data_IF_713360145707
#
_entry.id   IF_713360145707
#
_cell.length_a   1.000
_cell.length_b   1.000
_cell.length_c   1.000
_cell.angle_alpha   90.00
_cell.angle_beta   90.00
_cell.angle_gamma   90.00
#
_symmetry.space_group_name_H-M   'P 1'
#
loop_
_entity.id
_entity.type
_entity.pdbx_description
1 polymer ?
#
# COMPACT_ATOMS: atom_id res chain seq x y z
N UNK A 1 3.79 1.44 5.32
CA UNK A 1 2.90 0.72 3.87
C UNK A 1 2.55 1.57 2.88
N UNK A 2 2.23 1.60 1.71
CA UNK A 2 1.93 2.15 0.87
C UNK A 2 0.55 2.45 0.72
N UNK A 3 -0.66 3.31 -0.55
CA UNK A 3 -1.35 3.12 -0.55
C UNK A 3 -1.81 2.01 -1.69
N UNK A 4 -3.13 2.12 -2.32
CA UNK A 4 -3.47 1.45 -3.19
C UNK A 4 -2.85 1.91 -4.58
N UNK A 5 -2.65 3.07 -4.84
CA UNK A 5 -2.40 3.28 -6.11
C UNK A 5 -1.27 3.15 -6.63
N UNK A 6 -0.51 3.04 -5.43
CA UNK A 6 1.25 3.00 -4.99
C UNK A 6 1.52 1.42 -5.63
N UNK A 7 1.03 0.29 -4.99
CA UNK A 7 1.23 -0.76 -5.02
C UNK A 7 0.78 -1.28 -6.38
N UNK A 8 -0.45 -0.84 -6.67
CA UNK A 8 -0.91 -1.05 -8.49
C UNK A 8 0.23 -0.60 -9.56
N UNK A 9 0.90 0.49 -9.42
CA UNK A 9 1.70 0.90 -10.18
C UNK A 9 2.59 0.52 -10.51
N UNK A 10 3.09 0.20 -9.12
CA UNK A 10 4.61 -0.71 -9.11
C UNK A 10 4.05 -1.94 -9.56
N UNK A 11 3.10 -2.41 -9.48
CA UNK A 11 2.62 -3.80 -9.92
C UNK A 11 2.72 -4.14 -11.14
N UNK A 12 2.56 -3.04 -12.02
CA UNK A 12 1.94 -2.57 -13.27
C UNK A 12 3.79 -2.44 -13.90
N UNK A 13 4.63 -1.78 -13.65
CA UNK A 13 5.70 -1.35 -14.04
C UNK A 13 6.82 -2.59 -13.67
N UNK A 14 6.24 -3.56 -12.77
CA UNK A 14 7.39 -4.80 -12.70
C UNK A 14 7.06 -6.10 -13.44
N UNK A 15 5.65 -6.11 -14.03
CA UNK A 15 5.39 -7.15 -14.30
C UNK A 15 5.78 -7.84 -15.44
N UNK A 16 6.47 -6.63 -16.45
CA UNK A 16 7.08 -7.40 -17.48
C UNK A 16 8.79 -8.34 -17.03
N UNK A 17 8.74 -8.36 -15.64
CA UNK A 17 10.02 -8.80 -15.45
C UNK A 17 9.54 -9.94 -14.32
N UNK A 18 8.28 -10.88 -14.60
CA UNK A 18 7.84 -11.69 -13.57
C UNK A 18 7.93 -12.90 -15.01
N UNK A 19 7.91 -13.94 -13.82
CA UNK A 19 7.99 -15.18 -15.16
C UNK A 19 6.59 -15.05 -15.92
N UNK A 20 6.95 -15.65 -17.29
CA UNK A 20 6.06 -15.55 -18.29
C UNK A 20 4.61 -16.56 -18.00
N UNK A 21 4.88 -17.39 -16.99
CA UNK A 21 4.09 -18.34 -16.82
C UNK A 21 2.84 -17.58 -15.40
N UNK A 22 3.26 -16.76 -14.80
CA UNK A 22 2.18 -15.77 -14.35
C UNK A 22 1.40 -14.92 -14.86
N UNK A 23 0.11 -15.21 -14.39
CA UNK A 23 -1.51 -14.65 -14.43
C UNK A 23 -1.02 -12.89 -13.97
N UNK A 24 -1.31 -12.21 -14.66
CA UNK A 24 -1.28 -10.69 -14.31
C UNK A 24 -2.34 -10.43 -13.29
N UNK A 25 -3.51 -10.66 -13.80
CA UNK A 25 -4.79 -10.91 -13.03
C UNK A 25 -4.80 -11.18 -11.77
N UNK A 26 -4.24 -12.29 -11.82
CA UNK A 26 -4.18 -13.05 -10.55
C UNK A 26 -2.30 -12.67 -9.70
N UNK A 27 -1.70 -11.90 -10.34
CA UNK A 27 -0.86 -11.20 -9.56
C UNK A 27 -1.04 -10.17 -9.17
N UNK A 28 -1.84 -9.02 -9.13
CA UNK A 28 -2.79 -7.60 -9.12
C UNK A 28 -3.73 -8.33 -8.33
N UNK A 29 -4.24 -9.08 -8.22
CA UNK A 29 -5.65 -9.96 -6.76
C UNK A 29 -4.23 -9.81 -5.28
N UNK A 30 -2.82 -10.78 -6.06
CA UNK A 30 -2.72 -11.07 -4.62
C UNK A 30 -1.65 -9.64 -4.53
N UNK A 31 -1.35 -8.89 -5.03
CA UNK A 31 -0.63 -7.70 -4.46
C UNK A 31 -1.49 -6.80 -4.05
N UNK A 32 -3.12 -6.77 -4.09
CA UNK A 32 -4.22 -5.75 -3.15
C UNK A 32 -4.39 -6.92 -2.16
N UNK A 33 -4.72 -8.09 -2.13
CA UNK A 33 -4.96 -9.08 -1.16
C UNK A 33 -4.53 -8.54 0.36
N UNK A 34 -3.32 -8.00 0.90
CA UNK A 34 -3.10 -8.14 2.48
C UNK A 34 -3.65 -7.79 3.17
N UNK A 35 -4.46 -6.03 2.44
CA UNK A 35 -5.00 -4.83 3.38
C UNK A 35 -6.63 -5.60 3.73
N UNK A 36 -6.80 -6.42 2.84
CA UNK A 36 -8.20 -6.84 3.32
C UNK A 36 -8.21 -6.84 4.74
N UNK A 37 -7.24 -7.69 5.07
CA UNK A 37 -6.52 -8.19 6.79
C UNK A 37 -8.24 -7.19 7.55
N UNK A 38 -7.92 -6.11 7.22
CA UNK A 38 -8.74 -4.48 8.37
C UNK A 38 -10.26 -5.22 8.01
N UNK A 39 -10.70 -5.80 7.33
CA UNK A 39 -12.07 -6.24 6.78
C UNK A 39 -12.51 -7.91 7.06
N UNK A 40 -11.31 -8.59 7.09
CA UNK A 40 -11.46 -9.66 7.14
C UNK A 40 -11.36 -10.76 8.06
N UNK A 41 -10.79 -9.54 9.56
CA UNK A 41 -10.30 -9.95 10.64
C UNK A 41 -9.19 -11.05 10.55
N UNK A 42 -8.27 -11.18 9.72
CA UNK A 42 -7.16 -11.93 9.59
C UNK A 42 -5.81 -11.07 9.93
N UNK A 43 -4.66 -11.68 10.60
CA UNK A 43 -3.63 -11.82 11.03
C UNK A 43 -2.97 -11.14 10.25
N UNK A 44 -2.05 -10.28 10.58
CA UNK A 44 -0.65 -9.64 9.87
C UNK A 44 -0.29 -10.50 9.08
N UNK A 45 0.46 -11.56 10.12
CA UNK A 45 1.10 -12.51 9.70
C UNK A 45 0.40 -13.75 8.58
N UNK A 46 -0.79 -13.66 8.44
CA UNK A 46 -1.23 -14.23 7.60
C UNK A 46 -1.34 -13.57 6.17
N UNK A 47 -1.11 -12.59 6.04
CA UNK A 47 -0.97 -11.69 4.41
C UNK A 47 0.08 -10.81 4.21
N UNK A 48 1.16 -10.60 5.01
CA UNK A 48 2.19 -9.86 5.10
C UNK A 48 3.62 -10.88 5.06
N UNK A 49 3.75 -11.73 4.41
CA UNK A 49 4.84 -12.97 4.73
C UNK A 49 6.10 -12.44 4.96
N UNK A 50 6.48 -12.51 6.29
CA UNK A 50 7.92 -12.03 6.27
C UNK A 50 8.72 -13.14 6.87
N UNK A 51 10.58 -13.12 6.76
CA UNK A 51 10.89 -12.36 5.83
C UNK A 51 10.72 -12.28 4.58
N UNK A 52 10.92 -11.19 3.05
CA UNK A 52 10.76 -11.47 2.04
C UNK A 52 11.89 -10.75 1.28
N UNK A 53 12.64 -11.37 -0.17
CA UNK A 53 13.39 -10.81 -0.89
C UNK A 53 12.36 -10.96 -2.42
N UNK A 54 13.40 -10.24 -3.31
CA UNK A 54 12.88 -10.58 -4.53
C UNK A 54 12.84 -11.75 -5.15
N UNK A 55 13.65 -12.92 -5.38
CA UNK A 55 13.65 -13.94 -5.28
C UNK A 55 12.77 -15.00 -4.68
N UNK A 56 12.20 -14.43 -3.97
CA UNK A 56 10.72 -15.27 -3.49
C UNK A 56 9.88 -14.93 -4.16
N UNK A 57 9.39 -13.32 -4.72
CA UNK A 57 8.26 -13.53 -5.50
C UNK A 57 8.53 -14.02 -7.03
N UNK A 58 10.12 -13.77 -7.73
CA UNK A 58 9.87 -14.56 -8.78
C UNK A 58 10.35 -16.20 -8.79
N UNK A 59 10.62 -16.58 -7.94
CA UNK A 59 10.44 -18.57 -7.62
C UNK A 59 9.06 -18.31 -7.11
N UNK A 60 8.16 -17.75 -7.08
CA UNK A 60 7.22 -18.16 -5.89
C UNK A 60 6.07 -18.98 -7.38
N UNK A 61 5.46 -20.12 -6.67
CA UNK A 61 4.41 -20.86 -7.60
C UNK A 61 3.84 -20.62 -8.17
N UNK A 62 2.52 -19.53 -7.14
CA UNK A 62 1.52 -18.84 -7.26
C UNK A 62 1.27 -17.67 -8.18
N UNK A 63 1.14 -16.83 -8.74
CA UNK A 63 1.10 -15.48 -9.33
C UNK A 63 0.63 -14.66 -8.30
N UNK A 64 -0.86 -15.30 -7.66
CA UNK A 64 -1.60 -14.60 -6.29
C UNK A 64 -0.66 -14.35 -5.03
N UNK A 65 0.12 -15.76 -5.00
CA UNK A 65 1.22 -15.62 -3.76
C UNK A 65 2.32 -14.51 -4.10
N UNK A 66 2.92 -14.48 -5.47
CA UNK A 66 4.15 -13.75 -5.72
C UNK A 66 3.61 -12.46 -5.60
N UNK A 67 2.34 -11.63 -5.92
CA UNK A 67 1.59 -10.62 -5.40
C UNK A 67 1.42 -10.26 -4.40
N UNK A 68 1.45 -11.18 -3.36
CA UNK A 68 1.04 -10.49 -1.69
C UNK A 68 2.82 -10.77 -1.43
N UNK A 69 3.45 -11.27 -1.86
CA UNK A 69 5.05 -11.17 -1.75
C UNK A 69 5.62 -9.38 -1.75
N UNK A 70 4.81 -9.10 -3.15
CA UNK A 70 5.56 -8.40 -3.81
C UNK A 70 5.36 -6.93 -3.19
N UNK A 71 3.14 -7.67 -3.06
CA UNK A 71 3.03 -5.96 -1.79
C UNK A 71 4.26 -5.69 -0.33
N UNK A 72 4.28 -6.68 0.70
CA UNK A 72 5.15 -6.57 1.48
C UNK A 72 6.41 -5.89 0.84
N UNK A 73 7.27 -6.56 0.43
CA UNK A 73 8.46 -5.69 -0.68
C UNK A 73 8.01 -4.21 -1.14
N UNK A 74 6.98 -3.97 -1.21
CA UNK A 74 6.68 -2.57 -1.48
C UNK A 74 6.77 -1.81 -0.47
N UNK A 75 6.03 -2.67 0.50
CA UNK A 75 5.55 -1.70 2.04
C UNK A 75 7.01 -1.46 2.83
N UNK A 76 7.81 -2.32 2.77
CA UNK A 76 8.80 -2.54 3.67
C UNK A 76 10.09 -1.30 2.84
N UNK A 77 10.13 -1.02 1.92
CA UNK A 77 11.12 -0.60 1.09
C UNK A 77 10.88 1.21 0.99
N UNK A 78 8.90 1.14 0.95
CA UNK A 78 8.92 2.24 1.31
C UNK A 78 8.70 2.88 2.64
N UNK A 79 8.43 2.21 3.59
CA UNK A 79 9.14 2.66 4.86
C UNK A 79 10.63 2.75 5.04
N UNK A 80 11.51 2.25 4.75
CA UNK A 80 12.91 2.54 4.93
C UNK A 80 12.93 3.89 4.37
N UNK A 81 12.71 4.32 2.83
CA UNK A 81 12.69 5.19 2.19
C UNK A 81 12.02 6.23 2.23
N UNK A 82 10.85 6.01 2.53
CA UNK A 82 9.42 7.42 2.12
C UNK A 82 9.62 7.90 3.66
N UNK A 83 9.02 6.77 4.56
CA UNK A 83 8.81 7.16 6.05
C UNK A 83 9.76 6.91 7.45
N UNK A 84 10.94 6.25 7.13
CA UNK A 84 12.01 6.79 8.15
C UNK A 84 12.39 8.23 8.40
N UNK A 85 12.90 9.02 7.47
CA UNK A 85 13.12 10.34 7.67
C UNK A 85 11.88 11.34 8.41
N UNK A 86 10.70 10.30 8.61
CA UNK A 86 9.82 11.03 9.24
C UNK A 86 9.52 10.78 10.36
N UNK A 87 9.89 9.94 10.51
CA UNK A 87 9.99 9.15 11.91
C UNK A 87 11.10 9.57 12.72
N UNK A 88 12.22 9.67 11.83
CA UNK A 88 13.43 10.24 12.56
C UNK A 88 12.85 12.03 12.86
N UNK A 89 12.28 13.21 11.96
CA UNK A 89 11.92 14.27 12.32
C UNK A 89 10.69 14.25 13.36
N UNK A 90 10.01 13.27 13.79
CA UNK A 90 9.39 13.34 14.60
C UNK A 90 9.75 12.77 15.95
N UNK A 91 10.80 12.21 15.63
CA UNK A 91 11.66 11.81 17.11
C UNK A 91 11.17 10.50 17.85
N UNK A 92 10.49 10.01 16.59
CA UNK A 92 9.66 8.77 17.54
C UNK A 92 10.44 7.44 18.15
N UNK A 93 12.02 7.15 17.78
CA UNK A 93 12.49 6.01 17.84
C UNK A 93 13.32 6.64 19.48
N UNK A 94 13.25 8.20 19.83
CA UNK A 94 13.79 8.63 20.74
C UNK A 94 13.07 8.63 21.67
N UNK A 95 11.40 9.09 21.57
CA UNK A 95 10.74 9.90 22.92
C UNK A 95 9.12 9.82 22.58
N UNK A 96 9.14 8.67 22.47
CA UNK A 96 7.64 7.74 22.27
C UNK A 96 6.49 8.61 23.23
N UNK A 97 7.00 9.44 23.99
CA UNK A 97 5.78 9.85 24.97
C UNK A 97 5.24 11.15 24.15
N UNK A 98 6.11 11.95 23.09
CA UNK A 98 6.10 13.33 22.89
C UNK A 98 5.01 13.52 22.14
N UNK A 99 4.34 12.19 21.23
CA UNK A 99 3.50 12.80 20.04
C UNK A 99 2.30 10.93 20.38
N UNK A 100 0.88 11.48 20.44
CA UNK A 100 0.17 10.44 20.27
C UNK A 100 0.31 9.83 19.49
N UNK A 101 0.16 8.35 19.50
CA UNK A 101 0.07 7.44 18.20
C UNK A 101 -1.06 7.72 17.21
N UNK A 102 -2.29 8.33 17.59
CA UNK A 102 -2.83 8.54 16.62
C UNK A 102 -3.15 10.04 15.52
N UNK A 103 -2.11 10.65 16.00
CA UNK A 103 -1.46 11.61 15.15
C UNK A 103 -0.53 11.34 14.34
N UNK A 104 0.92 10.47 14.55
CA UNK A 104 1.50 9.90 14.04
C UNK A 104 0.77 9.25 12.90
N UNK A 105 -0.22 8.34 13.25
CA UNK A 105 -0.97 7.38 12.53
C UNK A 105 -2.04 8.51 10.81
N UNK A 106 -2.15 9.30 11.58
CA UNK A 106 -2.63 10.55 10.96
C UNK A 106 -1.88 11.03 9.72
N UNK A 107 -0.69 11.74 10.15
CA UNK A 107 0.73 12.21 9.80
C UNK A 107 0.53 10.91 8.38
N UNK A 108 1.03 9.90 8.73
CA UNK A 108 1.46 9.24 7.88
C UNK A 108 0.39 8.57 6.82
N UNK A 109 -1.27 8.75 7.06
CA UNK A 109 -1.94 8.63 6.46
C UNK A 109 -2.22 9.58 5.21
N UNK A 110 -2.22 10.73 5.76
CA UNK A 110 -2.33 12.21 4.90
C UNK A 110 -1.53 11.89 3.56
N UNK A 111 0.08 11.66 4.31
CA UNK A 111 1.20 11.35 3.30
C UNK A 111 1.23 10.28 2.05
N UNK A 112 0.26 9.03 2.39
CA UNK A 112 0.54 8.13 1.07
C UNK A 112 -0.97 8.35 0.22
N UNK A 113 -1.54 9.47 1.17
CA UNK A 113 -2.48 9.59 0.22
C UNK A 113 -2.11 10.74 -0.61
N UNK A 114 -1.09 11.81 -0.12
CA UNK A 114 -0.46 12.68 -1.08
C UNK A 114 0.19 11.94 -2.63
N UNK A 115 0.86 11.16 -1.90
CA UNK A 115 1.26 10.25 -2.79
C UNK A 115 0.80 9.43 -4.21
N UNK A 116 -0.64 9.05 -3.67
CA UNK A 116 -1.05 8.40 -4.72
C UNK A 116 -2.06 9.44 -5.35
N UNK A 117 -2.49 10.86 -4.48
CA UNK A 117 -2.78 11.52 -6.03
C UNK A 117 -1.61 12.48 -6.38
N UNK A 118 -0.46 12.08 -6.43
CA UNK A 118 0.49 12.66 -7.15
C UNK A 118 1.16 11.92 -8.05
N UNK A 119 0.21 10.31 -8.00
CA UNK A 119 1.02 9.15 -9.33
C UNK A 119 0.11 8.95 -9.92
N UNK A 120 -1.56 9.23 -9.56
CA UNK A 120 -2.40 8.85 -10.21
C UNK A 120 -2.41 8.89 -11.79
N UNK A 121 -2.07 10.10 -12.25
CA UNK A 121 -1.57 10.34 -12.99
C UNK A 121 -0.61 9.62 -14.28
N UNK A 122 0.39 8.89 -13.37
CA UNK A 122 1.22 8.03 -14.25
C UNK A 122 -0.07 6.24 -14.78
N UNK A 123 -0.83 6.09 -14.03
CA UNK A 123 -1.57 4.98 -14.39
C UNK A 123 -2.18 5.48 -16.16
N UNK A 124 -2.19 4.42 -16.78
CA UNK A 124 -2.65 4.93 -18.32
C UNK A 124 -4.34 4.44 -18.33
N UNK A 125 -5.05 5.20 -19.11
CA UNK A 125 -6.37 4.64 -19.53
C UNK A 125 -6.69 3.21 -19.25
N UNK A 126 -5.60 2.76 -20.03
CA UNK A 126 -5.75 0.94 -20.23
C UNK A 126 -5.62 0.61 -18.65
N UNK A 127 -4.42 0.65 -18.25
CA UNK A 127 -4.06 0.29 -16.70
C UNK A 127 -5.59 0.46 -15.84
N UNK A 128 -6.06 1.76 -15.71
CA UNK A 128 -6.84 1.92 -14.97
C UNK A 128 -8.27 1.00 -15.50
N UNK A 129 -8.49 0.75 -16.84
CA UNK A 129 -9.45 -0.43 -17.14
C UNK A 129 -9.34 -1.65 -16.82
N UNK A 130 -8.18 -1.96 -16.94
CA UNK A 130 -7.35 -3.12 -16.19
C UNK A 130 -7.71 -3.35 -15.00
N UNK A 131 -7.85 -2.73 -13.70
CA UNK A 131 -7.85 -2.65 -12.62
C UNK A 131 -9.42 -2.96 -12.43
N UNK A 132 -10.42 -2.50 -12.58
CA UNK A 132 -11.71 -2.06 -12.79
C UNK A 132 -12.08 -3.94 -13.59
N UNK A 133 -11.45 -4.75 -14.23
CA UNK A 133 -11.61 -5.56 -14.74
C UNK A 133 -10.90 -6.69 -13.54
N UNK A 134 -9.57 -6.85 -13.49
CA UNK A 134 -9.23 -7.57 -12.46
C UNK A 134 -10.07 -7.80 -11.38
N UNK A 135 -10.20 -6.36 -10.54
CA UNK A 135 -11.20 -6.83 -9.50
C UNK A 135 -12.82 -7.17 -9.42
N UNK A 136 -13.10 -7.52 -10.88
CA UNK A 136 -14.38 -7.91 -11.24
C UNK A 136 -14.39 -9.93 -10.91
N UNK A 137 -13.02 -10.34 -10.56
CA UNK A 137 -12.83 -11.90 -10.58
C UNK A 137 -12.74 -12.17 -9.06
N UNK A 138 -12.85 -12.80 -8.60
CA UNK A 138 -12.47 -13.86 -7.52
C UNK A 138 -11.20 -14.99 -7.58
N UNK A 139 -10.12 -14.77 -7.28
CA UNK A 139 -9.80 -16.43 -7.60
C UNK A 139 -9.93 -17.65 -6.14
N UNK A 140 -9.20 -18.29 -6.30
CA UNK A 140 -9.54 -19.56 -5.47
C UNK A 140 -8.79 -19.21 -4.22
N UNK A 141 -7.53 -18.41 -4.11
CA UNK A 141 -6.53 -18.43 -3.29
C UNK A 141 -6.85 -17.30 -2.30
N UNK A 142 -7.78 -16.98 -3.03
CA UNK A 142 -8.62 -15.38 -2.53
C UNK A 142 -9.58 -16.05 -1.10
N UNK A 143 -10.41 -17.27 -1.89
CA UNK A 143 -11.20 -17.87 -1.07
C UNK A 143 -10.90 -18.89 -0.31
N UNK A 144 -9.73 -19.27 -0.09
CA UNK A 144 -8.47 -20.30 0.88
C UNK A 144 -8.22 -19.55 1.52
N UNK A 145 -8.29 -18.05 1.60
CA UNK A 145 -7.16 -16.89 2.55
C UNK A 145 -8.15 -16.55 3.16
N UNK A 146 -9.47 -16.56 2.81
CA UNK A 146 -10.66 -15.50 3.10
C UNK A 146 -12.08 -16.01 2.89
N UNK A 147 -12.63 -17.03 3.94
CA UNK A 147 -13.98 -17.62 3.34
C UNK A 147 -15.37 -16.84 3.18
N UNK A 148 -15.08 -16.32 3.29
CA UNK A 148 -16.23 -14.88 3.38
C UNK A 148 -15.85 -13.91 2.08
N UNK A 149 -16.93 -14.93 1.20
CA UNK A 149 -16.99 -14.20 -0.19
C UNK A 149 -17.56 -12.43 -0.23
N UNK A 150 -18.31 -12.08 0.53
CA UNK A 150 -18.90 -10.84 0.70
C UNK A 150 -17.96 -9.98 0.83
N UNK A 151 -16.69 -10.40 2.11
CA UNK A 151 -16.05 -9.73 2.68
C UNK A 151 -14.84 -9.17 1.02
N UNK A 152 -14.47 -9.77 0.43
CA UNK A 152 -13.87 -9.78 -0.73
C UNK A 152 -14.39 -8.98 -1.77
N UNK A 153 -15.93 -9.46 -2.51
CA UNK A 153 -16.34 -8.37 -3.07
C UNK A 153 -16.66 -6.81 -2.38
N UNK A 154 -16.52 -6.75 -1.31
CA UNK A 154 -16.38 -5.43 -0.93
C UNK A 154 -15.27 -4.84 -0.25
N UNK A 155 -13.76 -5.78 -0.62
CA UNK A 155 -12.75 -5.21 -0.93
C UNK A 155 -12.58 -4.88 -2.24
N UNK A 156 -12.77 -5.74 -3.10
CA UNK A 156 -12.49 -5.24 -4.70
C UNK A 156 -13.60 -4.00 -5.03
N UNK A 157 -14.19 -3.70 -4.90
CA UNK A 157 -15.12 -2.85 -4.66
C UNK A 157 -14.76 -1.77 -4.14
N UNK A 158 -14.41 -1.44 -3.01
CA UNK A 158 -12.98 -0.15 -2.31
C UNK A 158 -12.22 0.28 -3.20
N UNK A 159 -11.67 -0.99 -3.62
CA UNK A 159 -10.44 -0.74 -4.23
C UNK A 159 -10.49 -0.39 -5.72
N UNK A 160 -11.32 -0.59 -6.36
CA UNK A 160 -12.20 -0.19 -7.80
C UNK A 160 -12.81 1.04 -7.74
N UNK A 161 -12.82 1.97 -6.60
CA UNK A 161 -13.78 2.91 -6.30
C UNK A 161 -12.68 3.83 -5.68
N UNK A 162 -11.67 3.55 -4.96
CA UNK A 162 -10.33 4.09 -4.73
C UNK A 162 -9.44 4.82 -6.04
N UNK A 163 -9.61 3.63 -7.03
CA UNK A 163 -8.95 3.78 -8.19
C UNK A 163 -9.70 4.67 -9.33
N UNK A 164 -11.24 5.10 -9.58
CA UNK A 164 -11.85 5.57 -10.44
C UNK A 164 -11.37 6.70 -10.17
N UNK A 165 -10.73 7.39 -9.65
CA UNK A 165 -10.71 8.95 -9.95
C UNK A 165 -9.39 9.27 -8.96
N UNK A 166 -8.91 10.44 -9.02
CA UNK A 166 -7.07 10.51 -8.33
C UNK A 166 -8.00 10.96 -6.75
N UNK A 167 -7.37 10.59 -5.52
CA UNK A 167 -7.88 10.27 -4.32
C UNK A 167 -7.51 11.87 -3.68
N UNK A 168 -8.71 12.17 -3.21
CA UNK A 168 -8.75 13.78 -2.78
C UNK A 168 -8.90 13.05 -0.89
N UNK A 169 -9.05 13.87 -0.03
CA UNK A 169 -9.42 13.49 1.15
C UNK A 169 -10.59 12.89 1.72
N UNK A 170 -12.28 12.49 0.81
CA UNK A 170 -13.12 12.40 0.95
C UNK A 170 -13.23 10.80 0.08
N UNK A 171 -12.32 10.69 -0.74
CA UNK A 171 -12.02 9.52 -1.43
C UNK A 171 -11.31 8.68 -0.62
N UNK A 172 -10.34 9.15 0.46
CA UNK A 172 -9.50 8.75 1.22
C UNK A 172 -10.46 8.23 2.78
N UNK A 173 -11.26 9.36 3.45
CA UNK A 173 -12.39 9.36 4.50
C UNK A 173 -13.35 7.72 4.38
N UNK A 174 -13.81 7.86 2.94
CA UNK A 174 -14.35 6.49 2.66
C UNK A 174 -13.82 5.29 2.41
N UNK A 175 -12.56 5.52 2.20
CA UNK A 175 -11.86 4.08 2.21
C UNK A 175 -11.41 3.98 3.64
N UNK A 176 -10.92 4.94 4.34
CA UNK A 176 -10.56 4.83 6.16
C UNK A 176 -11.97 4.48 6.38
N UNK A 177 -13.14 4.68 6.59
CA UNK A 177 -14.70 4.51 7.17
C UNK A 177 -15.03 3.00 6.37
N UNK A 178 -14.64 2.57 5.54
CA UNK A 178 -14.73 1.35 4.93
C UNK A 178 -13.68 0.11 5.89
N UNK A 179 -12.80 0.25 5.81
CA UNK A 179 -12.15 -0.57 6.05
C UNK A 179 -11.64 -0.31 7.76
N UNK A 180 -12.40 0.16 8.42
CA UNK A 180 -12.35 0.36 10.44
C UNK A 180 -11.24 1.34 10.37
N UNK A 181 -10.80 1.65 9.72
CA UNK A 181 -9.49 2.79 9.91
C UNK A 181 -9.99 3.95 10.61
N UNK A 182 -9.08 4.99 10.78
CA UNK A 182 -8.97 6.07 11.66
C UNK A 182 -9.83 7.25 11.36
N UNK A 183 -10.92 7.71 11.75
CA UNK A 183 -11.88 9.02 11.45
C UNK A 183 -10.93 10.29 11.01
N UNK A 184 -11.06 10.64 9.71
CA UNK A 184 -10.22 12.23 9.46
C UNK A 184 -10.49 13.50 10.48
N UNK A 185 -11.91 13.22 10.55
CA UNK A 185 -12.79 14.41 11.01
C UNK A 185 -12.91 14.75 12.53
N UNK A 186 -11.99 13.49 13.01
CA UNK A 186 -11.58 13.51 14.75
C UNK A 186 -10.85 14.23 15.66
N UNK A 187 -9.68 14.78 14.94
CA UNK A 187 -8.32 15.14 15.14
C UNK A 187 -8.80 16.97 15.11
N UNK A 188 -8.60 17.53 16.10
CA UNK A 188 -8.17 19.22 16.00
C UNK A 188 -6.85 19.64 15.97
N UNK A 189 -6.02 18.81 16.52
CA UNK A 189 -4.75 18.95 16.71
C UNK A 189 -3.67 19.18 14.97
N UNK A 190 -4.56 18.45 14.09
CA UNK A 190 -3.35 18.35 13.05
C UNK A 190 -5.11 19.32 11.66
N UNK A 191 -4.26 19.92 11.39
CA UNK A 191 -4.79 20.56 9.40
C UNK A 191 -4.80 19.73 8.52
N UNK A 192 -5.28 18.57 8.23
CA UNK A 192 -5.23 17.40 7.33
C UNK A 192 -5.43 18.03 5.91
N UNK A 193 -6.06 18.82 5.56
CA UNK A 193 -6.01 19.28 4.56
C UNK A 193 -4.86 20.16 3.94
N UNK A 194 -4.69 21.27 5.01
CA UNK A 194 -3.33 22.08 4.82
C UNK A 194 -2.09 21.21 4.86
N UNK A 195 -2.10 19.73 5.23
CA UNK A 195 -0.93 18.93 5.02
C UNK A 195 -1.16 18.30 3.69
N UNK A 196 -1.91 18.10 3.56
CA UNK A 196 -2.41 17.36 1.88
C UNK A 196 -2.38 18.29 1.13
N UNK A 197 -2.71 19.40 1.11
CA UNK A 197 -1.94 20.15 0.03
C UNK A 197 -0.90 20.98 -0.24
N UNK A 198 -0.27 20.48 0.76
CA UNK A 198 1.16 21.26 0.74
C UNK A 198 2.19 20.14 -0.01
N UNK A 199 1.40 18.68 0.56
CA UNK A 199 2.12 17.92 -0.21
C UNK A 199 2.50 17.67 -1.48
N UNK A 200 1.09 17.59 -2.22
CA UNK A 200 0.51 17.70 -3.20
C UNK A 200 1.20 18.57 -4.30
N UNK A 201 1.17 19.92 -3.77
CA UNK A 201 1.86 21.23 -4.34
C UNK A 201 3.51 21.15 -4.45
N UNK A 202 4.03 20.33 -3.39
CA UNK A 202 4.89 20.69 -2.90
C UNK A 202 6.63 19.68 -4.37
N UNK A 203 6.90 20.59 -5.13
CA UNK A 203 8.13 19.91 -6.07
C UNK A 203 9.14 18.88 -5.81
N UNK A 204 9.47 19.18 -4.32
CA UNK A 204 10.48 18.55 -3.78
C UNK A 204 9.83 17.09 -3.22
N UNK A 205 8.60 17.18 -3.16
CA UNK A 205 7.95 15.99 -2.04
C UNK A 205 7.80 14.95 -3.60
N UNK A 206 7.29 15.37 -4.54
CA UNK A 206 6.74 14.92 -5.87
C UNK A 206 8.06 14.18 -6.18
N UNK A 207 9.39 15.26 -6.56
CA UNK A 207 10.38 14.36 -7.03
C UNK A 207 11.18 13.20 -6.64
N UNK A 208 10.72 13.15 -4.83
CA UNK A 208 11.30 11.96 -3.71
C UNK A 208 10.32 11.34 -4.00
N UNK A 209 8.93 10.95 -4.73
CA UNK A 209 8.38 10.09 -4.56
C UNK A 209 8.20 9.79 -6.56
N UNK A 210 8.83 10.03 -7.31
CA UNK A 210 9.13 9.51 -8.24
C UNK A 210 10.67 9.32 -8.84
N UNK A 211 11.39 9.63 -7.87
CA UNK A 211 12.54 9.31 -7.95
C UNK A 211 12.43 7.19 -7.07
N UNK A 212 11.32 7.71 -5.72
CA UNK A 212 11.37 5.91 -5.39
C UNK A 212 10.82 5.30 -6.50
N UNK A 213 9.67 5.92 -7.20
CA UNK A 213 9.11 4.88 -8.83
C UNK A 213 9.95 4.63 -9.25
N UNK A 214 11.20 5.20 -10.11
CA UNK A 214 12.04 4.97 -10.42
C UNK A 214 13.04 4.29 -10.23
N UNK A 215 13.58 4.15 -9.10
CA UNK A 215 14.61 2.93 -8.40
C UNK A 215 14.03 1.80 -7.66
N UNK A 216 12.77 2.07 -7.38
CA UNK A 216 11.93 1.02 -6.82
C UNK A 216 12.19 -0.62 -7.32
N UNK A 217 12.72 -0.68 -8.30
CA UNK A 217 12.95 -2.12 -8.91
C UNK A 217 14.58 -2.84 -8.67
N UNK A 218 15.30 -1.34 -9.09
CA UNK A 218 16.14 -1.44 -8.52
C UNK A 218 16.71 -2.24 -6.75
N UNK A 219 16.21 -1.05 -6.21
CA UNK A 219 16.50 -1.15 -4.57
C UNK A 219 15.34 -2.37 -4.27
N UNK A 220 14.68 -3.32 -4.90
CA UNK A 220 13.83 -4.61 -4.62
C UNK A 220 14.64 -5.50 -5.30
N UNK A 221 15.57 -5.99 -6.13
CA UNK A 221 16.33 -6.56 -6.77
C UNK A 221 17.88 -6.41 -6.19
N UNK A 222 18.06 -6.09 -5.27
CA UNK A 222 19.31 -5.57 -4.26
C UNK A 222 19.53 -6.81 -3.44
N UNK A 223 18.88 -7.95 -3.49
CA UNK A 223 18.28 -9.63 -3.48
C UNK A 223 18.69 -9.80 -1.43
N UNK A 224 18.19 -8.40 -0.83
CA UNK A 224 18.72 -8.46 0.16
C UNK A 224 17.09 -9.05 1.21
N UNK A 225 17.11 -9.38 2.44
CA UNK A 225 16.37 -9.80 3.13
C UNK A 225 15.66 -9.25 3.48
N UNK A 226 14.61 -8.94 3.34
CA UNK A 226 13.71 -7.50 3.80
C UNK A 226 12.53 -7.90 4.61
N UNK A 227 12.62 -7.26 5.97
CA UNK A 227 12.13 -7.33 7.41
C UNK A 227 10.92 -5.72 7.73
N UNK A 228 9.67 -5.46 8.08
CA UNK A 228 9.49 -4.80 8.72
C UNK A 228 9.79 -4.33 10.24
N UNK A 229 10.58 -2.69 9.59
CA UNK A 229 11.81 -2.66 10.98
C UNK A 229 10.92 -2.52 12.34
N UNK A 230 11.25 -2.81 13.37
CA UNK A 230 10.94 -2.78 14.90
C UNK A 230 10.61 -1.75 15.46
N UNK A 231 10.65 -0.45 15.25
CA UNK A 231 10.38 0.29 15.23
C UNK A 231 9.14 0.43 14.62
N UNK A 232 8.86 0.48 13.77
CA UNK A 232 7.63 0.00 12.72
C UNK A 232 6.47 -0.53 13.69
N UNK A 233 6.94 -1.84 13.75
CA UNK A 233 5.92 -3.04 14.36
C UNK A 233 5.09 -2.55 15.54
N UNK A 234 5.43 -1.63 16.25
CA UNK A 234 4.54 -1.06 17.32
C UNK A 234 3.28 -0.28 16.79
N UNK A 235 2.99 0.00 15.46
CA UNK A 235 2.29 0.97 14.96
C UNK A 235 1.21 -0.34 14.52
N UNK A 236 1.79 -1.37 14.21
CA UNK A 236 0.89 -2.40 13.58
C UNK A 236 0.16 -3.66 14.29
N UNK A 237 0.57 -3.57 15.77
CA UNK A 237 -0.02 -4.43 16.61
C UNK A 237 -1.61 -4.10 17.24
N UNK A 238 -2.23 -4.23 16.30
CA UNK A 238 -3.26 -4.18 17.07
C UNK A 238 -4.01 -5.85 15.82
#
# INVERSE_FOLDING_TARGET
MAAPIMHILLAFNIFSLLPDHFNKQDFMLGTMFPDIRYMANLQRAQTHIEPVCWNDVINCKSAFKAGMLFHNIVDIIRINIIEHPVYEDLKINMEPQNMSLNRVRLIMLIRKLAEDNIIYNLLSKEQRHTIHETFNHICTEELQLCPNREVIIKWHKIIQDYCERPPDLDTVHRFLCSTGGIMLKRNEELNAEKMYTELTKSAQYRENILNFINNFIDLAKENRVLTTPDYVRKFFNN
#
